data_IF_673288799306
#
_entry.id   IF_673288799306
#
_cell.length_a   1.000
_cell.length_b   1.000
_cell.length_c   1.000
_cell.angle_alpha   90.00
_cell.angle_beta   90.00
_cell.angle_gamma   90.00
#
_symmetry.space_group_name_H-M   'P 1'
#
loop_
_entity.id
_entity.type
_entity.pdbx_description
1 polymer ?
#
# COMPACT_ATOMS: atom_id res chain seq x y z
N UNK A 1 -17.63 -5.09 -10.59
CA UNK A 1 -16.03 -4.06 -10.08
C UNK A 1 -15.36 -5.31 -9.72
N UNK A 2 -14.19 -5.61 -10.84
CA UNK A 2 -13.48 -6.61 -10.61
C UNK A 2 -12.04 -6.42 -9.43
N UNK A 3 -12.07 -7.26 -8.36
CA UNK A 3 -11.18 -7.29 -7.38
C UNK A 3 -9.68 -6.59 -8.29
N UNK A 4 -9.38 -5.97 -7.27
CA UNK A 4 -8.06 -5.13 -7.59
C UNK A 4 -6.75 -6.41 -7.19
N UNK A 5 -6.09 -6.72 -7.77
CA UNK A 5 -4.73 -7.44 -7.68
C UNK A 5 -4.05 -6.50 -6.57
N UNK A 6 -3.06 -7.40 -5.55
CA UNK A 6 -2.66 -6.96 -4.22
C UNK A 6 -1.47 -6.18 -4.58
N UNK A 7 -0.77 -6.29 -5.69
CA UNK A 7 -0.20 -5.68 -6.47
C UNK A 7 -0.32 -4.43 -6.90
N UNK A 8 -1.36 -3.90 -7.75
CA UNK A 8 -2.04 -3.17 -7.66
C UNK A 8 -2.47 -1.91 -6.51
N UNK A 9 -3.06 -2.44 -5.78
CA UNK A 9 -3.99 -2.22 -4.40
C UNK A 9 -2.46 -1.15 -3.80
N UNK A 10 -1.35 -2.09 -3.73
CA UNK A 10 0.11 -1.70 -3.19
C UNK A 10 0.38 -0.58 -3.87
N UNK A 11 0.43 -0.34 -5.46
CA UNK A 11 0.62 0.86 -6.22
C UNK A 11 0.10 2.09 -6.12
N UNK A 12 -1.48 1.54 -5.57
CA UNK A 12 -2.25 3.04 -5.76
C UNK A 12 -2.09 3.38 -3.81
N UNK A 13 -1.50 2.72 -2.83
CA UNK A 13 -1.34 3.22 -1.43
C UNK A 13 0.08 4.03 -1.63
N UNK A 14 0.67 3.29 -2.62
CA UNK A 14 2.56 4.46 -2.91
C UNK A 14 1.68 5.62 -3.56
N UNK A 15 0.74 5.59 -4.41
CA UNK A 15 0.51 7.02 -5.27
C UNK A 15 -0.50 7.86 -4.23
N UNK A 16 -0.98 7.71 -3.42
CA UNK A 16 -1.82 8.19 -2.90
C UNK A 16 -0.82 8.91 -1.59
N UNK A 17 -0.01 8.26 -0.67
CA UNK A 17 1.24 8.75 -0.50
C UNK A 17 2.26 9.57 -0.55
N UNK A 18 2.18 9.61 -1.80
CA UNK A 18 3.17 10.47 -2.55
C UNK A 18 2.92 11.77 -2.69
N UNK A 19 1.16 11.66 -3.45
CA UNK A 19 0.25 13.10 -3.29
C UNK A 19 -0.35 13.71 -1.89
N UNK A 20 -0.37 12.81 -1.25
CA UNK A 20 -0.22 13.68 0.34
C UNK A 20 0.87 13.87 0.78
N UNK A 21 2.07 13.10 0.70
CA UNK A 21 3.20 14.07 0.96
C UNK A 21 3.35 15.77 -0.25
N UNK A 22 3.32 15.44 -1.44
CA UNK A 22 3.08 16.52 -1.64
C UNK A 22 1.90 17.75 -1.76
N UNK A 23 0.82 17.62 -1.34
CA UNK A 23 -0.26 18.50 -1.10
C UNK A 23 -0.01 18.68 0.32
N UNK A 24 0.85 17.90 1.19
CA UNK A 24 1.76 18.31 2.63
C UNK A 24 2.58 19.94 2.22
N UNK A 25 3.59 19.29 1.31
CA UNK A 25 4.51 20.26 0.84
C UNK A 25 3.85 21.83 0.42
N UNK A 26 2.93 21.68 -0.09
CA UNK A 26 1.97 23.22 -0.78
C UNK A 26 1.04 23.56 0.23
N UNK A 27 0.95 22.95 1.21
CA UNK A 27 0.09 23.64 2.52
C UNK A 27 0.89 24.67 3.07
N UNK A 28 0.99 25.92 2.62
CA UNK A 28 1.77 27.14 3.24
C UNK A 28 0.60 27.87 4.38
N UNK A 29 1.05 27.71 5.46
CA UNK A 29 0.24 28.46 6.41
C UNK A 29 -1.23 27.73 6.91
N UNK A 30 -1.34 26.93 7.07
CA UNK A 30 -2.60 25.64 7.56
C UNK A 30 -2.08 24.72 7.99
N UNK A 31 -1.57 24.88 9.55
CA UNK A 31 -1.34 23.99 10.55
C UNK A 31 -2.44 22.73 10.90
N UNK A 32 -3.34 22.92 10.49
CA UNK A 32 -4.27 22.21 10.95
C UNK A 32 -4.38 20.93 9.71
N UNK A 33 -4.55 21.34 8.25
CA UNK A 33 -4.96 20.62 7.28
C UNK A 33 -3.06 20.43 7.62
N UNK A 34 -2.10 20.51 7.53
CA UNK A 34 -0.57 20.13 7.77
C UNK A 34 -0.71 18.55 8.55
N UNK A 35 -1.14 19.01 9.64
CA UNK A 35 -1.47 18.25 10.66
C UNK A 35 -2.00 16.68 10.27
N UNK A 36 -3.41 16.91 9.66
CA UNK A 36 -3.95 15.91 9.23
C UNK A 36 -3.59 15.07 7.90
N UNK A 37 -3.02 15.39 7.41
CA UNK A 37 -2.50 15.52 5.89
C UNK A 37 -0.76 14.34 7.02
N UNK A 38 -0.33 14.82 7.22
CA UNK A 38 1.08 14.09 8.36
C UNK A 38 0.46 12.63 9.14
N UNK A 39 -0.94 13.25 9.95
CA UNK A 39 -1.73 11.76 10.41
C UNK A 39 -1.97 10.70 9.31
N UNK A 40 -2.50 11.17 8.24
CA UNK A 40 -2.99 9.62 6.94
C UNK A 40 -1.87 9.79 6.68
N UNK A 41 -0.32 10.30 6.10
CA UNK A 41 0.57 9.24 5.79
C UNK A 41 1.37 8.61 6.94
N UNK A 42 1.02 9.05 8.34
CA UNK A 42 1.73 7.66 9.20
C UNK A 42 0.91 7.24 9.34
N UNK A 43 -0.45 6.88 9.07
CA UNK A 43 -1.29 6.12 9.31
C UNK A 43 -1.36 4.49 7.88
N UNK A 44 -0.68 5.02 7.21
CA UNK A 44 -0.35 4.86 5.75
C UNK A 44 1.51 4.38 5.92
N UNK A 45 1.86 4.46 6.43
CA UNK A 45 3.56 4.08 6.88
C UNK A 45 3.80 2.93 7.28
N UNK A 46 4.41 1.34 6.05
CA UNK A 46 4.94 0.69 5.81
C UNK A 46 3.28 -0.25 5.99
N UNK A 47 2.40 0.23 5.31
CA UNK A 47 1.72 -0.53 4.59
C UNK A 47 1.72 -1.19 3.19
N UNK A 48 2.52 -0.35 2.47
CA UNK A 48 2.89 -1.02 1.15
C UNK A 48 4.07 -2.22 1.13
N UNK A 49 5.01 -2.10 2.09
CA UNK A 49 6.18 -3.51 2.55
C UNK A 49 5.29 -4.70 3.07
N UNK A 50 4.03 -4.77 4.16
CA UNK A 50 3.30 -5.86 4.42
C UNK A 50 2.11 -6.21 3.40
N UNK A 51 1.84 -5.36 2.44
CA UNK A 51 1.12 -5.61 1.19
C UNK A 51 2.26 -6.49 0.36
N UNK A 52 3.29 -6.12 0.34
CA UNK A 52 4.37 -6.84 -0.56
C UNK A 52 4.64 -8.03 0.13
N UNK A 53 5.02 -8.30 1.37
CA UNK A 53 5.00 -9.23 2.34
C UNK A 53 4.08 -10.42 1.61
N UNK A 54 3.09 -10.00 2.13
CA UNK A 54 1.69 -10.56 2.08
C UNK A 54 1.41 -11.06 0.31
N UNK A 55 1.81 -10.50 -0.39
CA UNK A 55 2.03 -10.87 -2.11
C UNK A 55 2.93 -12.23 -2.38
N UNK A 56 4.06 -12.00 -1.71
CA UNK A 56 5.14 -13.22 -1.41
C UNK A 56 4.47 -14.35 -0.94
N UNK A 57 3.99 -14.18 0.20
CA UNK A 57 3.20 -15.45 1.20
C UNK A 57 2.32 -16.14 0.04
N UNK A 58 1.42 -15.28 -0.51
CA UNK A 58 0.93 -15.75 -1.43
C UNK A 58 1.25 -17.01 -2.49
N UNK A 59 2.13 -16.38 -3.25
CA UNK A 59 3.15 -16.60 -4.21
C UNK A 59 3.62 -18.10 -3.41
N UNK A 60 3.88 -17.78 -2.58
CA UNK A 60 4.80 -19.11 -2.02
C UNK A 60 3.71 -20.37 -2.17
N UNK A 61 2.62 -20.50 -1.53
CA UNK A 61 1.24 -20.92 -1.69
C UNK A 61 0.51 -21.59 -2.29
N UNK A 62 1.06 -21.17 -3.85
CA UNK A 62 0.14 -20.96 -4.82
C UNK A 62 1.16 -22.35 -5.18
N UNK A 63 2.12 -21.66 -5.41
CA UNK A 63 3.77 -23.01 -5.91
C UNK A 63 3.19 -24.05 -4.63
N UNK A 64 3.68 -23.86 -3.85
CA UNK A 64 3.46 -25.46 -2.98
C UNK A 64 1.85 -26.36 -2.98
N UNK A 65 0.90 -25.00 -3.42
CA UNK A 65 -0.50 -26.36 -3.69
C UNK A 65 -0.41 -26.90 -5.21
N UNK A 66 0.10 -25.89 -6.09
CA UNK A 66 0.72 -26.91 -7.34
C UNK A 66 2.18 -27.90 -7.35
N UNK A 67 2.58 -27.78 -6.41
CA UNK A 67 3.79 -28.80 -6.23
C UNK A 67 2.86 -30.60 -5.62
N UNK A 68 2.21 -30.30 -4.90
CA UNK A 68 1.57 -31.24 -4.20
C UNK A 68 0.28 -31.88 -4.94
N UNK A 69 0.16 -31.37 -5.90
CA UNK A 69 -0.55 -32.00 -7.25
C UNK A 69 -0.33 -33.16 -8.03
N UNK A 70 0.76 -33.57 -7.53
CA UNK A 70 1.20 -34.99 -8.52
C UNK A 70 1.50 -36.32 -7.24
N UNK A 71 0.38 -37.04 -7.41
CA UNK A 71 0.32 -38.33 -7.02
C UNK A 71 -0.63 -39.26 -7.70
#
# INVERSE_FOLDING_TARGET
MNPVSLCDAKCRVQQAQEMLSLWLEATTNDDRTANLLGGVLTMLDGIPDVMDAAEGELCVMDALTRSGGKA
#
